data_IF_642445258682
#
_entry.id   IF_642445258682
#
_cell.length_a   1.000
_cell.length_b   1.000
_cell.length_c   1.000
_cell.angle_alpha   90.00
_cell.angle_beta   90.00
_cell.angle_gamma   90.00
#
_symmetry.space_group_name_H-M   'P 1'
#
loop_
_entity.id
_entity.type
_entity.pdbx_description
1 polymer ?
#
# COMPACT_ATOMS: atom_id res chain seq x y z
N UNK A 1 11.78 19.22 12.58
CA UNK A 1 11.35 18.05 12.10
C UNK A 1 10.71 18.23 10.85
N UNK A 2 10.87 16.74 9.88
CA UNK A 2 9.88 17.14 8.63
C UNK A 2 9.00 16.86 8.75
N UNK A 3 8.47 17.79 7.90
CA UNK A 3 6.56 17.80 8.06
C UNK A 3 5.85 16.36 7.21
N UNK A 4 5.53 15.60 7.46
CA UNK A 4 4.70 14.39 6.83
C UNK A 4 3.16 15.16 6.08
N UNK A 5 3.06 15.25 4.97
CA UNK A 5 1.60 15.79 4.49
C UNK A 5 0.42 15.02 4.98
N UNK A 6 -0.10 14.88 6.43
CA UNK A 6 -0.95 14.37 7.51
C UNK A 6 -2.62 14.14 7.00
N UNK A 7 -2.91 15.04 5.85
CA UNK A 7 -4.11 15.19 5.55
C UNK A 7 -4.21 14.61 3.87
N UNK A 8 -3.79 12.94 4.31
CA UNK A 8 -4.17 12.15 3.02
C UNK A 8 -3.76 10.61 3.62
N UNK A 9 -4.07 9.90 2.71
CA UNK A 9 -4.69 8.28 3.48
C UNK A 9 -3.21 7.46 3.51
N UNK A 10 -3.19 6.74 4.26
CA UNK A 10 -1.85 6.19 4.44
C UNK A 10 -2.17 4.78 4.56
N UNK A 11 -1.91 3.74 3.66
CA UNK A 11 -1.91 2.21 4.39
C UNK A 11 -0.97 2.15 5.59
N UNK A 12 -2.17 1.24 6.61
CA UNK A 12 -1.22 0.88 7.83
C UNK A 12 -0.98 -0.28 7.50
N UNK A 13 -1.75 -1.31 7.09
CA UNK A 13 -1.81 -2.61 6.97
C UNK A 13 -2.32 -3.55 6.17
N UNK A 14 -1.83 -4.80 5.35
CA UNK A 14 -2.38 -5.29 4.67
C UNK A 14 -3.78 -5.46 5.60
N UNK A 15 -5.08 -6.04 5.03
CA UNK A 15 -6.25 -6.17 5.82
C UNK A 15 -5.77 -7.81 6.51
N UNK A 16 -5.23 -7.99 6.36
CA UNK A 16 -5.09 -9.56 6.76
C UNK A 16 -4.52 -9.49 7.74
N UNK A 17 -3.41 -8.96 8.19
CA UNK A 17 -2.93 -8.44 9.42
C UNK A 17 -3.87 -7.80 10.80
N UNK A 18 -4.77 -6.95 10.29
CA UNK A 18 -5.84 -6.75 10.75
C UNK A 18 -6.91 -7.76 11.87
N UNK A 19 -6.19 -8.51 12.94
CA UNK A 19 -7.38 -9.14 13.80
C UNK A 19 -8.11 -8.53 14.59
N UNK A 20 -8.59 -9.57 15.32
CA UNK A 20 -9.46 -9.55 16.57
C UNK A 20 -8.10 -9.51 17.62
N UNK A 21 -7.48 -8.35 17.94
CA UNK A 21 -6.28 -8.04 18.52
C UNK A 21 -5.62 -7.00 18.32
N UNK A 22 -4.38 -6.85 19.30
CA UNK A 22 -4.06 -5.28 19.06
C UNK A 22 -2.89 -4.85 18.33
N UNK A 23 -3.12 -4.34 16.92
CA UNK A 23 -1.80 -4.41 16.23
C UNK A 23 -1.16 -2.58 16.48
N UNK A 24 -0.10 -2.80 16.66
CA UNK A 24 0.67 -1.37 17.23
C UNK A 24 1.18 -1.08 15.91
N UNK A 25 0.95 -0.23 15.20
CA UNK A 25 2.07 0.25 13.78
C UNK A 25 2.26 2.29 14.17
N UNK A 26 3.50 2.74 13.66
CA UNK A 26 3.47 4.25 13.74
C UNK A 26 3.44 4.72 12.04
N UNK A 27 2.57 5.76 11.99
CA UNK A 27 2.86 6.21 10.50
C UNK A 27 2.96 7.89 10.79
N UNK A 28 3.50 8.48 10.33
CA UNK A 28 4.22 9.79 10.42
C UNK A 28 4.26 10.30 11.68
N UNK A 29 5.29 9.38 12.23
CA UNK A 29 5.62 9.51 13.78
C UNK A 29 4.65 9.50 14.76
N UNK A 30 3.14 8.98 14.66
CA UNK A 30 2.10 8.74 15.28
C UNK A 30 2.27 7.40 15.64
N UNK A 31 1.77 7.45 16.99
CA UNK A 31 2.00 5.70 17.20
C UNK A 31 0.37 5.35 17.30
N UNK A 32 -0.12 4.28 16.39
CA UNK A 32 -1.70 4.07 16.42
C UNK A 32 -1.52 2.36 16.71
N UNK A 33 -2.49 2.21 17.59
CA UNK A 33 -3.30 0.84 17.39
C UNK A 33 -4.63 0.20 16.63
N UNK A 34 -4.33 -0.23 16.00
CA UNK A 34 -5.71 -0.84 14.92
C UNK A 34 -5.89 -2.17 15.49
N UNK A 35 -7.46 -2.53 15.39
CA UNK A 35 -7.89 -4.28 16.15
C UNK A 35 -8.84 -3.64 15.27
N UNK A 36 -9.41 -5.22 14.94
CA UNK A 36 -10.84 -5.44 13.89
C UNK A 36 -11.60 -5.98 15.17
N UNK A 37 -12.78 -5.30 15.02
CA UNK A 37 -14.10 -5.68 15.68
C UNK A 37 -14.98 -6.77 15.36
N UNK A 38 -16.04 -7.01 16.47
CA UNK A 38 -16.43 -8.51 15.80
C UNK A 38 -17.64 -8.67 14.89
N UNK A 39 -18.15 -7.37 14.51
CA UNK A 39 -19.00 -6.80 12.97
C UNK A 39 -17.74 -6.75 11.64
N UNK A 40 -16.29 -6.81 12.09
CA UNK A 40 -15.64 -7.01 10.82
C UNK A 40 -14.85 -5.48 10.42
N UNK A 41 -15.51 -4.31 10.69
CA UNK A 41 -15.34 -3.31 10.67
C UNK A 41 -13.38 -2.64 11.50
N UNK A 42 -12.74 -2.18 11.39
CA UNK A 42 -11.52 -1.90 11.79
C UNK A 42 -11.71 -0.51 12.69
N UNK A 43 -11.02 -0.22 14.04
CA UNK A 43 -11.00 1.03 14.71
C UNK A 43 -9.15 1.29 14.58
N UNK A 44 -9.10 2.47 14.69
CA UNK A 44 -7.73 2.45 14.59
C UNK A 44 -7.78 4.01 15.99
N UNK A 45 -6.75 3.62 16.97
CA UNK A 45 -6.40 4.60 18.19
C UNK A 45 -5.34 4.98 18.54
N UNK A 46 -5.07 6.05 18.57
CA UNK A 46 -3.98 6.61 19.46
C UNK A 46 -3.60 5.88 20.37
N UNK A 47 -1.84 5.23 20.40
CA UNK A 47 -1.70 4.58 21.09
C UNK A 47 -0.52 4.79 22.27
N UNK A 48 -1.67 5.41 22.94
CA UNK A 48 -1.30 6.20 24.14
C UNK A 48 -2.33 6.57 25.18
N UNK A 49 -2.65 5.26 26.72
CA UNK A 49 -4.02 5.98 27.07
C UNK A 49 -3.84 7.01 27.51
N UNK A 50 -5.00 7.99 27.55
CA UNK A 50 -5.38 9.63 28.45
C UNK A 50 -4.91 9.29 29.54
N UNK A 51 -4.90 8.22 30.49
CA UNK A 51 -4.32 8.81 31.60
C UNK A 51 -2.95 8.63 32.08
N UNK A 52 -2.14 7.86 31.14
CA UNK A 52 -0.49 7.76 31.49
C UNK A 52 0.38 7.23 30.44
N UNK A 53 -0.76 7.64 29.31
CA UNK A 53 0.24 7.32 28.08
C UNK A 53 0.93 5.69 28.01
N UNK A 54 0.55 5.02 28.61
CA UNK A 54 1.00 3.28 27.91
C UNK A 54 0.22 3.15 26.79
N UNK A 55 1.09 2.84 26.32
CA UNK A 55 0.94 2.14 25.08
C UNK A 55 -0.65 1.23 25.11
N UNK A 56 -1.55 1.25 24.43
CA UNK A 56 -3.34 1.07 24.36
C UNK A 56 -2.97 -0.81 23.93
N UNK A 57 -2.05 -0.52 22.55
CA UNK A 57 -1.26 -2.12 22.35
C UNK A 57 -0.41 -3.24 23.20
N UNK A 58 -0.80 -2.91 24.46
CA UNK A 58 -0.20 -3.41 25.39
C UNK A 58 -1.07 -3.97 26.53
N UNK A 59 -2.65 -3.12 26.07
CA UNK A 59 -3.49 -4.29 26.98
C UNK A 59 -4.31 -4.96 26.15
N UNK A 60 -6.17 -5.30 26.35
CA UNK A 60 -6.51 -6.06 26.13
C UNK A 60 -7.89 -5.72 25.27
N UNK A 61 -8.35 -6.83 24.21
CA UNK A 61 -9.69 -6.51 23.66
C UNK A 61 -11.14 -7.36 25.03
N UNK A 62 -11.92 -6.63 24.75
CA UNK A 62 -12.79 -6.92 26.04
C UNK A 62 -14.38 -6.72 25.13
N UNK A 63 -15.21 -7.63 24.01
CA UNK A 63 -15.72 -7.39 23.15
C UNK A 63 -14.82 -6.69 22.01
N UNK A 64 -15.13 -5.30 21.64
CA UNK A 64 -14.81 -4.38 20.89
C UNK A 64 -14.44 -3.35 21.37
N UNK A 65 -14.38 -3.49 22.58
CA UNK A 65 -13.26 -2.22 23.33
C UNK A 65 -12.39 -2.28 24.19
N UNK A 66 -11.20 -1.75 24.02
CA UNK A 66 -9.70 -1.83 24.35
C UNK A 66 -9.85 -1.53 25.85
N UNK A 67 -9.23 -2.64 26.57
CA UNK A 67 -8.87 -2.38 27.81
C UNK A 67 -7.67 -2.06 28.35
N UNK A 68 -7.16 -0.69 28.83
CA UNK A 68 -5.79 -0.39 28.66
C UNK A 68 -5.02 -1.17 29.91
N UNK A 69 -4.01 -1.79 29.66
CA UNK A 69 -2.88 -2.46 30.31
C UNK A 69 -2.50 -1.90 31.46
N UNK A 70 -2.91 -1.03 31.83
CA UNK A 70 -2.04 -0.17 33.00
C UNK A 70 -2.87 -0.04 34.10
N UNK A 71 -4.38 0.49 34.34
CA UNK A 71 -5.24 0.71 35.29
C UNK A 71 -6.53 0.12 34.41
N UNK A 72 -6.79 -0.17 33.86
CA UNK A 72 -7.50 -0.85 33.18
C UNK A 72 -9.23 -0.09 32.67
N UNK A 73 -8.54 1.49 32.30
CA UNK A 73 -9.34 2.31 31.82
C UNK A 73 -9.78 1.40 29.79
N UNK A 74 -11.41 1.32 30.16
CA UNK A 74 -11.78 0.75 28.88
C UNK A 74 -12.57 1.90 27.87
N UNK A 75 -12.25 1.64 26.08
CA UNK A 75 -12.19 2.62 25.58
C UNK A 75 -12.51 1.60 24.08
N UNK A 76 -13.85 2.51 23.68
CA UNK A 76 -14.85 1.94 22.69
C UNK A 76 -13.72 2.58 21.01
N UNK A 77 -13.92 2.13 20.14
CA UNK A 77 -13.30 2.47 18.84
C UNK A 77 -13.56 3.40 18.18
N UNK A 78 -13.75 4.47 18.95
CA UNK A 78 -14.20 5.98 18.70
C UNK A 78 -13.32 6.81 19.63
N UNK A 79 -12.58 5.97 20.68
CA UNK A 79 -11.60 6.44 21.28
C UNK A 79 -12.22 6.67 22.78
N UNK A 80 -13.25 6.85 22.83
CA UNK A 80 -14.10 7.71 24.03
C UNK A 80 -14.07 6.61 25.25
N UNK A 81 -13.65 6.77 26.38
CA UNK A 81 -13.57 5.84 27.67
C UNK A 81 -14.92 5.70 28.16
N UNK A 82 -15.27 4.19 27.93
CA UNK A 82 -16.84 3.55 28.49
C UNK A 82 -16.12 3.01 29.76
N UNK A 83 -15.12 3.16 30.47
CA UNK A 83 -15.29 2.57 32.01
C UNK A 83 -13.85 2.72 31.94
N UNK A 84 -14.08 3.41 33.39
CA UNK A 84 -12.20 3.93 34.78
C UNK A 84 -13.03 2.52 36.01
N UNK A 85 -12.22 2.06 36.21
CA UNK A 85 -11.99 1.10 37.57
C UNK A 85 -12.01 2.40 38.53
N UNK A 86 -12.71 1.92 39.69
CA UNK A 86 -12.43 2.67 41.14
C UNK A 86 -13.02 4.09 41.05
N UNK A 87 -13.88 4.67 39.82
CA UNK A 87 -15.22 5.68 39.31
C UNK A 87 -16.21 5.34 39.28
N UNK A 88 -17.50 5.97 40.00
CA UNK A 88 -19.10 5.35 39.24
C UNK A 88 -19.37 6.47 38.41
N UNK A 89 -18.41 7.60 37.78
CA UNK A 89 -18.35 8.67 36.70
C UNK A 89 -17.17 8.79 36.30
N UNK A 90 -17.60 8.74 34.56
CA UNK A 90 -16.36 8.90 33.65
C UNK A 90 -16.00 10.24 33.28
N UNK A 91 -15.08 10.54 33.67
CA UNK A 91 -14.35 11.70 33.34
C UNK A 91 -14.89 12.38 31.85
N UNK A 92 -15.49 13.60 31.61
CA UNK A 92 -16.15 13.84 30.19
C UNK A 92 -14.62 13.94 29.08
N UNK A 93 -13.52 14.24 29.02
CA UNK A 93 -12.36 14.52 29.20
C UNK A 93 -11.69 13.06 28.48
N UNK A 94 -11.57 12.08 28.94
CA UNK A 94 -11.20 10.96 28.65
C UNK A 94 -11.18 9.55 27.71
N UNK A 95 -10.96 10.28 26.42
CA UNK A 95 -10.49 10.32 24.94
C UNK A 95 -9.12 10.31 24.72
N UNK A 96 -8.71 9.31 23.95
CA UNK A 96 -7.72 9.21 22.88
C UNK A 96 -8.34 9.70 21.77
N UNK A 97 -7.47 9.94 21.16
CA UNK A 97 -7.72 10.24 19.14
C UNK A 97 -7.93 8.99 18.53
N UNK A 98 -9.43 8.82 17.69
CA UNK A 98 -9.88 8.04 17.09
C UNK A 98 -9.36 8.58 15.40
N UNK A 99 -8.80 7.57 14.54
CA UNK A 99 -8.35 8.38 13.24
C UNK A 99 -9.56 7.51 12.38
N UNK A 100 -9.88 8.41 11.67
CA UNK A 100 -10.36 7.70 9.96
C UNK A 100 -9.75 6.35 9.40
N UNK A 101 -10.80 5.43 9.29
CA UNK A 101 -9.86 4.10 8.66
C UNK A 101 -10.66 3.69 7.86
N UNK A 102 -10.19 2.90 6.64
CA UNK A 102 -10.85 2.25 5.72
C UNK A 102 -10.41 1.23 5.28
N UNK A 103 -11.14 -0.26 5.30
CA UNK A 103 -10.52 -0.86 4.54
C UNK A 103 -11.01 -1.58 3.29
N UNK A 104 -10.08 -1.11 2.12
CA UNK A 104 -10.35 -0.77 0.43
C UNK A 104 -8.63 -1.62 -0.63
N UNK A 105 -9.54 -2.04 -0.93
CA UNK A 105 -7.92 -2.81 -2.23
C UNK A 105 -7.56 -3.39 -1.22
N UNK A 106 -7.47 -4.60 -0.25
CA UNK A 106 -6.80 -5.22 0.94
C UNK A 106 -5.95 -4.72 1.92
N UNK A 107 -6.19 -3.27 2.03
CA UNK A 107 -5.08 -2.04 3.15
C UNK A 107 -6.22 -1.75 3.58
N UNK A 108 -5.46 -1.71 5.18
CA UNK A 108 -6.22 -0.53 5.80
C UNK A 108 -5.35 0.75 5.67
N UNK A 109 -6.46 1.38 5.27
CA UNK A 109 -6.16 2.92 5.32
C UNK A 109 -6.83 3.94 6.31
N UNK A 110 -5.17 4.80 7.27
CA UNK A 110 -5.26 5.27 8.01
C UNK A 110 -5.37 6.86 7.43
N UNK A 111 -6.06 7.91 8.01
CA UNK A 111 -6.07 9.08 8.16
C UNK A 111 -5.27 9.93 9.03
N UNK A 112 -3.97 10.05 9.49
CA UNK A 112 -3.01 10.60 10.39
C UNK A 112 -3.16 12.35 10.39
N UNK A 113 -4.08 12.86 9.49
CA UNK A 113 -4.83 14.69 9.81
C UNK A 113 -5.71 14.56 10.43
N UNK A 114 -6.24 16.20 9.98
CA UNK A 114 -7.36 16.66 10.37
C UNK A 114 -8.32 15.98 9.66
N UNK A 115 -9.73 15.11 10.76
CA UNK A 115 -10.58 14.04 10.79
C UNK A 115 -11.59 14.65 9.24
N UNK A 116 -11.71 15.66 9.73
CA UNK A 116 -13.00 16.88 8.55
C UNK A 116 -12.54 16.48 7.70
N UNK A 117 -11.39 16.48 6.94
CA UNK A 117 -10.78 16.26 6.07
C UNK A 117 -10.55 14.88 5.04
N UNK A 118 -10.56 14.15 5.78
CA UNK A 118 -10.78 13.03 5.34
C UNK A 118 -11.88 12.44 4.27
N UNK A 119 -11.34 11.92 3.47
CA UNK A 119 -12.75 11.73 2.13
C UNK A 119 -11.64 10.87 1.86
N UNK A 120 -12.89 9.28 1.45
CA UNK A 120 -12.44 8.07 0.78
C UNK A 120 -12.10 8.35 -0.28
N UNK A 121 -12.84 8.65 -1.59
CA UNK A 121 -12.31 9.38 -2.65
C UNK A 121 -10.88 9.39 -3.29
N UNK A 122 -10.17 9.88 -2.07
CA UNK A 122 -8.71 10.30 -1.78
C UNK A 122 -8.18 9.20 -1.60
N UNK A 123 -8.68 8.26 -1.62
CA UNK A 123 -7.56 6.71 -1.61
C UNK A 123 -7.55 6.22 -2.79
N UNK A 124 -5.76 6.27 -2.90
CA UNK A 124 -5.34 5.92 -4.73
C UNK A 124 -5.95 4.84 -5.36
N UNK A 125 -6.45 4.79 -6.41
CA UNK A 125 -6.90 3.52 -6.62
C UNK A 125 -6.01 2.27 -7.11
N UNK A 126 -6.36 1.21 -6.69
CA UNK A 126 -5.26 -0.24 -6.22
C UNK A 126 -6.84 -1.24 -6.62
N UNK A 127 -7.27 -0.90 -7.34
CA UNK A 127 -8.43 -2.16 -7.38
C UNK A 127 -8.17 -3.59 -7.86
N UNK A 128 -6.64 -3.81 -9.03
CA UNK A 128 -5.94 -4.41 -9.04
C UNK A 128 -6.18 -6.08 -7.81
N UNK A 129 -5.70 -5.24 -6.41
CA UNK A 129 -5.08 -6.17 -5.56
C UNK A 129 -6.50 -6.96 -5.15
N UNK A 130 -7.95 -6.07 -5.26
CA UNK A 130 -8.92 -7.12 -4.84
C UNK A 130 -9.45 -7.53 -6.03
N UNK A 131 -9.63 -7.01 -6.86
CA UNK A 131 -10.63 -7.61 -8.52
C UNK A 131 -10.46 -9.34 -8.29
N UNK A 132 -11.66 -9.80 -8.34
CA UNK A 132 -11.47 -11.55 -8.87
C UNK A 132 -11.12 -11.47 -10.31
N UNK A 133 -10.79 -10.76 -11.10
CA UNK A 133 -10.50 -10.75 -12.41
C UNK A 133 -8.56 -10.62 -12.49
N UNK A 134 -7.99 -10.36 -11.00
CA UNK A 134 -6.82 -10.29 -10.94
C UNK A 134 -6.20 -11.22 -9.82
N UNK A 135 -5.02 -11.66 -10.12
CA UNK A 135 -4.72 -13.14 -8.96
C UNK A 135 -2.95 -12.36 -8.44
N UNK A 136 -2.82 -12.49 -7.34
CA UNK A 136 -1.86 -11.43 -6.91
C UNK A 136 -1.48 -11.24 -5.51
N UNK A 137 -0.15 -11.17 -4.83
CA UNK A 137 0.09 -11.64 -3.59
C UNK A 137 1.43 -10.58 -3.22
N UNK A 138 1.22 -10.06 -2.33
CA UNK A 138 2.33 -9.15 -1.77
C UNK A 138 2.24 -8.97 0.00
N UNK A 139 4.05 -8.23 0.16
CA UNK A 139 3.71 -8.29 1.35
C UNK A 139 4.70 -6.79 2.24
N UNK A 140 4.43 -6.73 2.67
CA UNK A 140 5.03 -5.29 3.91
C UNK A 140 6.88 -5.93 4.04
N UNK A 141 7.17 -5.06 3.75
CA UNK A 141 8.71 -4.82 3.82
C UNK A 141 8.97 -3.42 4.84
N UNK A 142 9.76 -3.69 6.00
CA UNK A 142 10.51 -2.28 6.74
C UNK A 142 11.84 -2.14 5.81
N UNK A 143 11.41 -0.97 5.47
CA UNK A 143 12.88 -0.35 5.30
C UNK A 143 13.51 0.65 5.99
N UNK A 144 14.27 1.44 6.53
CA UNK A 144 15.68 1.92 7.48
C UNK A 144 15.89 3.34 6.14
N UNK A 145 15.03 3.82 5.79
CA UNK A 145 15.27 5.08 5.17
C UNK A 145 14.41 5.68 5.23
N UNK A 146 13.86 7.23 4.66
CA UNK A 146 12.80 7.97 4.20
C UNK A 146 12.46 7.68 3.01
N UNK A 147 11.30 7.50 3.57
CA UNK A 147 9.74 7.01 2.26
C UNK A 147 10.21 7.01 0.61
N UNK A 148 10.15 8.97 0.61
CA UNK A 148 10.74 9.40 -0.36
C UNK A 148 11.90 9.17 -1.18
N UNK A 149 13.21 8.34 -0.56
CA UNK A 149 13.86 7.42 -1.03
C UNK A 149 13.50 6.00 -1.55
N UNK A 150 12.55 5.63 -1.53
CA UNK A 150 11.43 4.45 -1.99
C UNK A 150 11.05 5.09 -3.14
N UNK A 151 10.05 6.12 -2.76
CA UNK A 151 9.61 6.77 -4.30
C UNK A 151 10.40 6.84 -5.31
N UNK A 152 11.29 7.64 -4.75
CA UNK A 152 12.67 7.65 -6.00
C UNK A 152 13.26 6.46 -6.83
N UNK A 153 13.00 5.68 -6.16
CA UNK A 153 13.69 4.13 -6.64
C UNK A 153 12.68 3.66 -7.40
N UNK A 154 11.01 3.47 -7.27
CA UNK A 154 9.92 3.41 -7.70
C UNK A 154 9.56 3.72 -8.71
N UNK A 155 10.35 5.47 -8.80
CA UNK A 155 10.19 6.38 -10.00
C UNK A 155 10.80 6.44 -11.29
N UNK A 156 11.90 5.38 -10.68
CA UNK A 156 13.39 5.22 -12.23
C UNK A 156 13.53 3.81 -12.11
N UNK A 157 12.72 2.89 -13.04
CA UNK A 157 13.02 1.50 -13.60
C UNK A 157 14.25 1.69 -14.29
N UNK A 158 15.19 2.39 -14.48
CA UNK A 158 16.26 2.19 -15.07
C UNK A 158 17.34 1.08 -14.20
N UNK A 159 17.42 1.00 -12.95
CA UNK A 159 17.87 -0.01 -11.97
C UNK A 159 17.74 -1.90 -12.24
N UNK A 160 16.25 -1.89 -12.59
CA UNK A 160 15.80 -3.23 -13.03
C UNK A 160 17.39 -4.10 -14.11
N UNK A 161 17.85 -3.22 -14.95
CA UNK A 161 19.06 -3.71 -16.03
C UNK A 161 20.00 -4.12 -14.81
N UNK A 162 20.39 -3.62 -13.93
CA UNK A 162 21.67 -3.73 -13.16
C UNK A 162 21.18 -4.60 -11.82
N UNK A 163 19.84 -3.96 -11.29
CA UNK A 163 19.84 -5.19 -9.59
C UNK A 163 18.88 -6.03 -10.05
N UNK A 164 18.30 -6.36 -11.21
CA UNK A 164 16.96 -7.42 -11.36
C UNK A 164 17.19 -8.11 -12.87
N UNK A 165 18.72 -8.12 -13.20
CA UNK A 165 19.12 -8.63 -14.70
C UNK A 165 18.56 -9.88 -14.34
N UNK A 166 18.67 -10.76 -13.34
CA UNK A 166 18.54 -12.05 -13.82
C UNK A 166 16.85 -12.68 -13.81
N UNK A 167 15.94 -11.30 -13.68
CA UNK A 167 14.43 -11.22 -13.75
C UNK A 167 13.82 -10.67 -14.73
N UNK A 168 14.11 -9.48 -14.17
CA UNK A 168 13.25 -8.04 -15.61
C UNK A 168 13.83 -7.21 -15.80
N UNK A 169 15.12 -6.94 -15.62
CA UNK A 169 15.85 -6.35 -16.08
C UNK A 169 16.55 -7.14 -17.72
N UNK A 170 16.50 -5.98 -18.51
CA UNK A 170 17.13 -6.00 -19.91
C UNK A 170 17.82 -4.77 -20.50
N UNK A 171 18.83 -4.87 -21.19
CA UNK A 171 19.31 -2.96 -21.62
C UNK A 171 18.64 -2.68 -21.87
N UNK A 172 17.10 -2.49 -22.85
CA UNK A 172 16.29 -1.39 -23.18
C UNK A 172 15.68 -1.08 -22.02
N UNK A 173 15.42 -1.51 -21.00
CA UNK A 173 15.05 -0.90 -19.60
C UNK A 173 15.38 0.42 -19.31
N UNK A 174 16.95 0.88 -19.34
CA UNK A 174 17.82 1.74 -19.62
C UNK A 174 18.55 1.95 -20.82
N UNK A 175 17.70 2.06 -21.55
CA UNK A 175 18.05 2.90 -22.95
C UNK A 175 17.22 3.34 -23.81
N UNK A 176 15.91 2.43 -23.57
CA UNK A 176 14.70 3.61 -24.04
C UNK A 176 14.09 4.61 -23.53
N UNK A 177 13.96 5.46 -24.43
CA UNK A 177 13.28 7.18 -23.96
C UNK A 177 12.10 6.91 -23.02
N UNK A 178 11.64 7.82 -21.93
CA UNK A 178 10.42 7.78 -21.75
C UNK A 178 9.78 8.76 -21.56
N UNK A 179 8.34 8.87 -21.25
CA UNK A 179 7.86 10.10 -21.29
C UNK A 179 7.49 10.46 -20.11
N UNK A 180 7.72 11.47 -19.04
CA UNK A 180 6.91 11.70 -18.07
C UNK A 180 5.51 12.70 -18.36
N UNK A 181 4.98 12.72 -17.91
CA UNK A 181 3.84 13.58 -17.67
C UNK A 181 3.02 13.87 -16.24
N UNK A 182 2.43 15.11 -15.84
CA UNK A 182 1.53 15.38 -14.41
C UNK A 182 0.45 15.96 -14.51
N UNK A 183 -0.42 15.51 -13.88
CA UNK A 183 -1.74 15.88 -13.64
C UNK A 183 -1.64 17.15 -12.47
N UNK A 184 -2.86 17.61 -11.92
CA UNK A 184 -3.04 17.74 -10.02
C UNK A 184 -2.39 17.14 -9.29
N UNK A 185 -2.96 15.67 -9.48
CA UNK A 185 -3.12 14.77 -8.32
C UNK A 185 -2.21 13.59 -8.71
N UNK A 186 -1.52 13.93 -9.88
CA UNK A 186 -0.86 12.58 -10.25
C UNK A 186 0.51 12.75 -11.50
N UNK A 187 1.75 11.86 -11.38
CA UNK A 187 2.94 12.32 -12.25
C UNK A 187 2.41 10.60 -12.81
N UNK A 188 2.90 10.31 -13.86
CA UNK A 188 2.98 9.32 -15.01
C UNK A 188 4.08 9.24 -15.44
N UNK A 189 4.86 8.40 -15.82
CA UNK A 189 6.08 7.83 -16.61
C UNK A 189 5.91 6.60 -17.30
N UNK A 190 6.10 7.08 -18.82
CA UNK A 190 5.88 5.83 -19.51
C UNK A 190 6.82 5.62 -20.44
N UNK A 191 7.17 4.33 -20.25
CA UNK A 191 8.31 3.76 -21.13
C UNK A 191 7.96 2.42 -22.42
N UNK A 192 8.24 2.48 -23.59
CA UNK A 192 7.43 1.57 -24.19
C UNK A 192 9.11 1.08 -25.10
N UNK A 193 9.21 -0.15 -25.16
CA UNK A 193 10.38 -0.86 -25.96
C UNK A 193 10.06 -1.68 -26.46
N UNK A 194 9.60 -1.87 -27.98
CA UNK A 194 9.32 -2.33 -29.03
C UNK A 194 10.46 -3.37 -29.26
N UNK A 195 9.63 -4.62 -30.37
CA UNK A 195 10.83 -5.34 -30.52
C UNK A 195 11.98 -5.85 -30.17
N UNK A 196 11.51 -6.16 -28.53
CA UNK A 196 12.98 -6.62 -27.85
C UNK A 196 13.22 -8.23 -27.72
N UNK A 197 14.12 -8.55 -26.98
CA UNK A 197 14.16 -9.81 -26.60
C UNK A 197 13.19 -9.67 -24.89
N UNK A 198 12.05 -10.54 -24.97
CA UNK A 198 11.36 -10.87 -23.68
C UNK A 198 12.52 -11.03 -22.43
N UNK A 199 12.92 -10.31 -21.03
CA UNK A 199 13.66 -10.16 -19.78
C UNK A 199 13.02 -12.10 -19.45
N UNK A 200 13.57 -12.55 -18.98
CA UNK A 200 13.56 -14.20 -18.32
C UNK A 200 11.67 -14.01 -17.54
N UNK A 201 11.75 -13.34 -16.79
CA UNK A 201 10.62 -13.22 -16.07
C UNK A 201 9.52 -13.08 -16.86
N UNK A 202 9.44 -12.04 -18.12
CA UNK A 202 8.01 -11.84 -19.57
C UNK A 202 8.41 -12.84 -20.40
N UNK A 203 9.23 -13.72 -20.35
CA UNK A 203 9.39 -14.61 -21.04
C UNK A 203 8.67 -15.85 -20.70
N UNK A 204 9.09 -16.07 -19.94
CA UNK A 204 8.22 -17.03 -19.21
C UNK A 204 6.50 -17.17 -18.89
N UNK A 205 6.41 -15.87 -18.37
CA UNK A 205 5.03 -15.52 -17.95
C UNK A 205 4.25 -15.20 -19.64
N UNK A 206 4.79 -15.13 -20.81
CA UNK A 206 4.01 -15.05 -21.59
C UNK A 206 3.93 -16.39 -22.98
N UNK A 207 5.18 -17.02 -22.25
CA UNK A 207 5.08 -18.12 -22.93
C UNK A 207 4.17 -19.60 -22.18
N UNK A 208 3.92 -19.64 -21.35
CA UNK A 208 2.94 -20.42 -20.03
C UNK A 208 1.47 -20.06 -20.27
N UNK A 209 1.14 -18.27 -20.76
CA UNK A 209 -0.11 -18.30 -20.72
C UNK A 209 -0.46 -18.37 -21.93
N UNK A 210 0.51 -17.98 -23.33
CA UNK A 210 -0.08 -17.58 -24.47
C UNK A 210 0.79 -18.99 -25.58
N UNK A 211 1.62 -19.81 -24.84
CA UNK A 211 2.49 -20.53 -25.90
C UNK A 211 3.25 -19.79 -26.61
N UNK A 212 3.72 -18.43 -26.73
CA UNK A 212 4.35 -17.82 -27.14
C UNK A 212 5.97 -17.67 -26.96
N UNK A 213 6.81 -17.62 -27.98
CA UNK A 213 8.51 -17.71 -28.11
C UNK A 213 8.49 -16.87 -28.53
N UNK A 214 9.10 -15.65 -28.98
CA UNK A 214 9.93 -14.56 -29.86
C UNK A 214 9.94 -13.16 -28.71
N UNK A 215 10.27 -12.51 -30.14
CA UNK A 215 10.41 -10.84 -29.80
C UNK A 215 9.21 -10.48 -29.01
N UNK A 216 9.06 -9.11 -27.91
CA UNK A 216 8.10 -8.63 -27.65
C UNK A 216 8.44 -7.44 -27.94
N UNK A 217 6.74 -6.78 -27.68
CA UNK A 217 6.82 -5.04 -27.07
C UNK A 217 6.28 -5.08 -25.26
N UNK A 218 6.77 -4.39 -25.02
CA UNK A 218 6.93 -4.27 -23.62
C UNK A 218 6.98 -2.78 -23.14
N UNK A 219 5.81 -2.89 -22.04
CA UNK A 219 5.54 -1.22 -22.09
C UNK A 219 6.08 -1.28 -19.93
N UNK A 220 5.94 -0.14 -19.57
CA UNK A 220 6.12 0.42 -18.15
C UNK A 220 5.30 1.54 -18.16
N UNK A 221 4.58 1.68 -16.95
CA UNK A 221 3.22 3.03 -16.74
C UNK A 221 3.58 3.00 -15.70
N UNK A 222 4.53 3.91 -14.83
CA UNK A 222 4.24 4.68 -13.82
C UNK A 222 3.41 4.93 -13.42
N UNK A 223 2.80 5.00 -12.40
CA UNK A 223 2.07 6.53 -12.00
C UNK A 223 1.93 6.13 -10.50
N UNK A 224 2.32 7.52 -10.03
CA UNK A 224 2.02 8.08 -8.97
C UNK A 224 1.48 8.97 -7.98
N UNK A 225 1.02 8.87 -7.35
CA UNK A 225 -0.36 9.49 -7.07
C UNK A 225 0.67 10.27 -5.42
N UNK A 226 0.53 11.36 -4.90
CA UNK A 226 1.25 11.92 -3.56
C UNK A 226 -0.16 11.61 -2.68
N UNK A 227 0.52 10.87 -1.22
CA UNK A 227 1.54 11.24 -0.89
C UNK A 227 2.95 10.28 -1.01
N UNK A 228 2.73 8.91 -1.01
CA UNK A 228 3.59 7.47 -1.29
C UNK A 228 3.04 6.56 -2.29
N UNK A 229 1.90 6.25 -3.25
CA UNK A 229 1.59 5.86 -3.35
C UNK A 229 1.89 5.24 -5.61
N UNK A 230 2.82 4.34 -5.59
CA UNK A 230 3.15 3.92 -7.06
C UNK A 230 2.50 2.80 -7.52
N UNK A 231 2.03 3.29 -8.62
CA UNK A 231 1.16 2.05 -9.76
C UNK A 231 2.23 1.87 -10.70
N UNK A 232 2.27 0.69 -11.24
CA UNK A 232 3.24 0.28 -12.07
C UNK A 232 2.42 -0.98 -13.25
N UNK A 233 2.16 -0.33 -14.03
CA UNK A 233 1.03 -0.99 -15.31
C UNK A 233 2.24 -1.70 -16.22
N UNK A 234 2.35 -3.14 -16.23
CA UNK A 234 3.42 -3.75 -16.82
C UNK A 234 3.07 -4.83 -17.58
N UNK A 235 4.08 -5.11 -18.68
CA UNK A 235 3.18 -6.01 -19.34
C UNK A 235 4.15 -6.98 -20.87
N UNK A 236 3.93 -7.50 -21.10
CA UNK A 236 4.40 -7.64 -22.61
C UNK A 236 3.38 -8.43 -23.52
N UNK A 237 3.45 -8.03 -24.69
CA UNK A 237 3.13 -8.57 -25.75
C UNK A 237 3.58 -9.14 -27.07
N UNK A 238 3.47 -10.30 -28.00
CA UNK A 238 3.82 -10.36 -29.23
C UNK A 238 4.34 -9.29 -30.07
N UNK A 239 5.49 -8.75 -30.58
CA UNK A 239 5.77 -7.86 -31.18
C UNK A 239 5.38 -7.81 -32.77
N UNK A 240 4.68 -6.03 -32.80
CA UNK A 240 3.87 -5.78 -33.34
C UNK A 240 2.42 -6.36 -33.66
N UNK A 241 1.61 -6.37 -32.81
CA UNK A 241 1.01 -6.99 -32.72
C UNK A 241 -0.18 -5.62 -32.17
N UNK A 242 0.34 -4.71 -32.12
CA UNK A 242 -0.85 -3.42 -31.53
C UNK A 242 -0.58 -3.04 -30.45
N UNK A 243 0.23 -3.30 -29.53
CA UNK A 243 0.21 -3.16 -27.86
C UNK A 243 0.22 -1.73 -27.94
N UNK A 244 1.88 -1.26 -28.39
CA UNK A 244 1.63 0.27 -28.55
C UNK A 244 0.60 1.65 -28.88
N UNK A 245 -0.07 0.93 -29.57
CA UNK A 245 -1.56 1.49 -30.11
C UNK A 245 -3.12 1.22 -29.15
N UNK A 246 -2.77 0.11 -28.27
CA UNK A 246 -3.63 0.13 -27.56
C UNK A 246 -3.94 -1.68 -27.25
N UNK A 247 -3.61 -2.62 -28.02
CA UNK A 247 -4.57 -3.75 -28.43
C UNK A 247 -3.43 -4.31 -27.88
N UNK A 248 -3.27 -4.83 -26.64
CA UNK A 248 -2.96 -5.58 -25.45
C UNK A 248 -3.42 -6.87 -25.34
N UNK A 249 -4.36 -7.35 -25.54
CA UNK A 249 -4.86 -8.56 -25.35
C UNK A 249 -4.54 -9.90 -25.70
N UNK A 250 -3.15 -9.55 -26.96
CA UNK A 250 -2.42 -11.29 -27.17
C UNK A 250 -1.37 -10.98 -26.06
N UNK A 251 -1.38 -9.74 -25.04
CA UNK A 251 -0.18 -10.00 -24.10
C UNK A 251 -0.34 -10.76 -23.22
N UNK A 252 0.59 -10.36 -21.77
CA UNK A 252 0.35 -10.82 -20.24
C UNK A 252 1.02 -9.10 -19.85
N UNK A 253 -0.06 -9.22 -18.56
CA UNK A 253 -0.09 -7.93 -17.98
C UNK A 253 -0.10 -8.30 -16.80
N UNK A 254 0.46 -7.06 -15.44
CA UNK A 254 0.00 -7.29 -14.70
C UNK A 254 0.49 -5.44 -13.87
N UNK A 255 0.70 -6.06 -12.75
CA UNK A 255 0.53 -3.97 -11.53
C UNK A 255 1.54 -4.41 -10.37
N UNK A 256 2.76 -4.21 -10.40
CA UNK A 256 3.12 -3.41 -9.42
C UNK A 256 2.55 -2.42 -8.30
N UNK A 257 1.69 -2.71 -7.43
CA UNK A 257 1.53 -2.16 -6.71
C UNK A 257 2.11 -1.23 -4.89
N UNK A 258 2.13 -0.23 -4.86
CA UNK A 258 3.08 -0.25 -4.04
C UNK A 258 2.68 1.48 -3.34
N UNK A 259 2.68 1.20 -1.94
CA UNK A 259 2.66 1.94 -0.75
C UNK A 259 3.47 2.18 -0.22
N UNK A 260 4.15 3.69 0.26
CA UNK A 260 5.65 3.63 1.43
C UNK A 260 4.77 4.56 2.36
N UNK A 261 4.62 4.13 3.21
CA UNK A 261 4.15 4.70 4.54
C UNK A 261 4.90 5.19 5.16
N UNK A 262 5.17 6.25 5.74
CA UNK A 262 6.33 6.60 6.91
C UNK A 262 6.03 6.24 7.91
N UNK A 263 6.93 5.66 8.78
CA UNK A 263 6.89 5.21 10.04
C UNK A 263 7.47 6.14 11.12
N UNK A 264 8.31 6.74 10.41
CA UNK A 264 9.68 7.93 11.09
C UNK A 264 10.43 9.07 10.01
N UNK A 265 10.88 9.69 10.53
CA UNK A 265 11.69 10.60 9.22
C UNK A 265 12.71 9.37 8.80
N UNK A 266 13.16 8.71 9.27
CA UNK A 266 14.44 7.51 8.45
C UNK A 266 13.99 5.92 8.75
N UNK A 267 12.45 5.87 8.50
CA UNK A 267 11.78 4.45 8.49
C UNK A 267 10.79 5.27 7.76
N UNK A 268 10.27 3.76 7.18
CA UNK A 268 9.05 3.65 6.57
C UNK A 268 8.58 2.23 6.24
N UNK A 269 7.05 1.99 5.94
CA UNK A 269 6.64 0.68 5.70
C UNK A 269 5.81 0.51 4.30
N UNK A 270 6.81 0.02 3.60
CA UNK A 270 6.78 -0.39 2.03
C UNK A 270 5.93 -1.90 1.84
N UNK A 271 4.52 -1.25 1.09
CA UNK A 271 3.65 -2.36 0.94
C UNK A 271 3.79 -2.28 -0.53
N UNK A 272 3.93 -3.48 -1.19
CA UNK A 272 4.10 -4.00 -2.56
C UNK A 272 3.22 -5.46 -2.74
N UNK A 273 2.10 -5.27 -3.77
CA UNK A 273 1.51 -6.63 -4.50
C UNK A 273 2.15 -6.37 -5.88
N UNK A 274 2.30 -7.80 -6.34
CA UNK A 274 2.13 -7.99 -7.75
C UNK A 274 0.56 -8.68 -8.29
N UNK A 275 -0.09 -8.03 -8.77
CA UNK A 275 -1.46 -8.51 -9.27
C UNK A 275 -1.28 -8.79 -10.97
N UNK A 276 -1.98 -9.86 -11.21
CA UNK A 276 -1.71 -10.11 -12.89
C UNK A 276 -3.28 -11.07 -13.30
N UNK A 277 -3.87 -10.63 -14.83
CA UNK A 277 -4.59 -10.56 -15.63
C UNK A 277 -4.84 -12.22 -16.00
N UNK A 278 -3.57 -12.99 -15.86
CA UNK A 278 -3.87 -14.13 -16.68
C UNK A 278 -3.42 -15.55 -15.49
N UNK A 279 -3.13 -16.63 -16.39
CA UNK A 279 -3.30 -17.65 -15.14
C UNK A 279 -3.31 -17.81 -13.78
N UNK A 280 -4.76 -17.61 -13.40
CA UNK A 280 -5.50 -17.12 -12.23
C UNK A 280 -4.92 -17.65 -11.00
N UNK A 281 -4.91 -19.25 -11.46
CA UNK A 281 -5.37 -20.29 -10.79
C UNK A 281 -3.37 -20.76 -10.24
N UNK A 282 -2.47 -20.42 -10.98
CA UNK A 282 -1.26 -20.52 -10.05
C UNK A 282 -1.01 -19.65 -9.33
N UNK A 283 -0.85 -20.26 -8.21
CA UNK A 283 0.18 -19.08 -7.36
C UNK A 283 1.89 -19.67 -7.19
#
# INVERSE_FOLDING_TARGET
>A
MKNFPLNAWYAAAYDVEVKHALLARRICNQKIVLFRRLDGSVAALEDACWHRLLPLSMGRLEGDELVCGYHGLVFNGDGRCTHMPSQETINPSACVRAFPVVQKHRFVWVWPGDPALADESKIPDLHWNADPAWAGDGKLITVKCDYRLVIDNLMDLTHEAFVHGSSIGNSAVAEAPFVATHGDRTATVTRWMENIDPPPFWAGQVRNARGYTGKVDRWQVIRFEPPCTVAIDVGVAPAGTGAPQGDRSQGVNGYVLNTITPETDTTCHYFWAFARNYELGDQ
#
